data_IF_574643413454
#
_entry.id   IF_574643413454
#
_cell.length_a   1.000
_cell.length_b   1.000
_cell.length_c   1.000
_cell.angle_alpha   90.00
_cell.angle_beta   90.00
_cell.angle_gamma   90.00
#
_symmetry.space_group_name_H-M   'P 1'
#
loop_
_entity.id
_entity.type
_entity.pdbx_description
1 polymer ?
#
# COMPACT_ATOMS: atom_id res chain seq x y z
N UNK A 1 -22.04 23.31 -17.75
CA UNK A 1 -23.22 21.68 -17.70
C UNK A 1 -21.95 20.80 -17.84
N UNK A 2 -20.79 20.81 -18.50
CA UNK A 2 -19.90 20.05 -18.76
C UNK A 2 -19.12 19.65 -17.28
N UNK A 3 -18.78 20.42 -16.52
CA UNK A 3 -17.86 20.59 -14.96
C UNK A 3 -18.92 19.83 -14.26
N UNK A 4 -20.22 20.23 -14.05
CA UNK A 4 -21.09 19.68 -13.03
C UNK A 4 -21.39 18.32 -13.55
N UNK A 5 -21.37 17.49 -14.92
CA UNK A 5 -21.32 16.07 -15.34
C UNK A 5 -19.83 15.79 -15.18
N UNK A 6 -18.90 16.11 -15.40
CA UNK A 6 -17.42 15.33 -14.64
C UNK A 6 -17.52 15.21 -13.63
N UNK A 7 -18.20 15.86 -12.46
CA UNK A 7 -18.25 15.96 -11.33
C UNK A 7 -19.18 14.49 -11.38
N UNK A 8 -20.45 15.05 -11.85
CA UNK A 8 -20.94 14.07 -11.07
C UNK A 8 -20.54 12.18 -11.61
N UNK A 9 -19.70 12.20 -12.87
CA UNK A 9 -19.23 11.04 -12.87
C UNK A 9 -17.74 10.32 -12.31
N UNK A 10 -17.20 11.08 -11.56
CA UNK A 10 -15.92 10.99 -10.92
C UNK A 10 -17.01 10.57 -9.43
N UNK A 11 -18.30 11.44 -8.88
CA UNK A 11 -18.85 10.41 -7.69
C UNK A 11 -19.27 9.50 -8.21
N UNK A 12 -20.11 8.70 -9.21
CA UNK A 12 -20.87 7.72 -9.48
C UNK A 12 -19.53 6.88 -9.78
N UNK A 13 -18.87 7.03 -10.40
CA UNK A 13 -17.44 5.81 -10.36
C UNK A 13 -16.80 5.71 -9.14
N UNK A 14 -17.20 6.43 -8.20
CA UNK A 14 -16.42 6.85 -6.86
C UNK A 14 -17.31 5.33 -5.98
N UNK A 15 -18.23 5.61 -6.16
CA UNK A 15 -19.53 5.16 -5.39
C UNK A 15 -19.38 3.49 -6.24
N UNK A 16 -19.79 3.65 -7.52
CA UNK A 16 -19.69 2.19 -8.57
C UNK A 16 -18.44 1.31 -8.01
N UNK A 17 -17.51 1.88 -7.34
CA UNK A 17 -16.02 1.41 -7.92
C UNK A 17 -15.97 0.73 -6.31
N UNK A 18 -16.31 1.67 -5.54
CA UNK A 18 -16.74 1.14 -3.81
C UNK A 18 -17.32 -0.10 -3.58
N UNK A 19 -18.45 -0.33 -4.47
CA UNK A 19 -19.62 -1.00 -3.95
C UNK A 19 -19.48 -2.29 -4.90
N UNK A 20 -18.49 -2.48 -6.05
CA UNK A 20 -18.84 -3.21 -7.32
C UNK A 20 -17.36 -3.76 -7.33
N UNK A 21 -16.43 -3.17 -7.89
CA UNK A 21 -15.31 -3.38 -8.83
C UNK A 21 -14.20 -3.56 -7.52
N UNK A 22 -14.19 -2.68 -6.40
CA UNK A 22 -13.11 -2.71 -5.35
C UNK A 22 -11.70 -2.46 -6.48
N UNK A 23 -11.64 -1.95 -7.05
CA UNK A 23 -10.21 -1.77 -7.77
C UNK A 23 -9.63 -0.75 -7.69
N UNK A 24 -8.07 -1.06 -7.42
CA UNK A 24 -7.25 0.29 -6.78
C UNK A 24 -7.20 0.65 -8.40
N UNK A 25 -6.92 0.39 -9.10
CA UNK A 25 -6.62 1.64 -10.49
C UNK A 25 -7.83 2.33 -11.08
N UNK A 26 -9.21 1.73 -10.73
CA UNK A 26 -9.86 2.65 -11.10
C UNK A 26 -10.01 4.02 -9.89
N UNK A 27 -9.81 3.84 -8.55
CA UNK A 27 -9.61 5.10 -7.41
C UNK A 27 -8.80 5.81 -7.95
N UNK A 28 -7.49 5.53 -8.66
CA UNK A 28 -6.51 6.69 -9.17
C UNK A 28 -6.87 7.36 -10.03
N UNK A 29 -7.59 6.28 -11.31
CA UNK A 29 -7.98 7.85 -12.45
C UNK A 29 -9.20 8.14 -12.03
N UNK A 30 -10.13 7.82 -10.92
CA UNK A 30 -11.05 8.51 -10.01
C UNK A 30 -10.40 9.63 -9.77
N UNK A 31 -9.30 9.90 -8.52
CA UNK A 31 -8.28 11.08 -8.12
C UNK A 31 -7.92 11.65 -9.31
N UNK A 32 -7.49 11.48 -10.45
CA UNK A 32 -7.28 12.30 -11.39
C UNK A 32 -7.76 12.99 -12.16
N UNK A 33 -9.01 12.24 -12.42
CA UNK A 33 -10.68 13.17 -13.14
C UNK A 33 -10.97 14.13 -12.08
N UNK A 34 -10.40 14.21 -10.40
CA UNK A 34 -11.33 14.83 -9.63
C UNK A 34 -10.18 16.05 -9.79
N UNK A 35 -8.98 15.48 -9.66
CA UNK A 35 -8.06 17.14 -10.26
C UNK A 35 -8.42 17.78 -11.02
N UNK A 36 -8.60 17.10 -11.99
CA UNK A 36 -8.78 17.90 -13.45
C UNK A 36 -10.25 18.64 -13.25
N UNK A 37 -11.31 18.19 -12.83
CA UNK A 37 -12.28 18.43 -12.77
C UNK A 37 -12.51 20.11 -11.67
N UNK A 38 -11.61 19.75 -10.93
CA UNK A 38 -11.07 20.86 -9.62
C UNK A 38 -10.26 21.88 -10.25
N UNK A 39 -9.51 21.56 -11.62
CA UNK A 39 -8.84 22.71 -11.94
C UNK A 39 -9.66 23.47 -12.56
N UNK A 40 -10.84 23.01 -13.72
CA UNK A 40 -11.78 23.21 -14.31
C UNK A 40 -12.75 24.45 -13.53
N UNK A 41 -13.01 23.80 -12.39
CA UNK A 41 -13.92 24.44 -11.40
C UNK A 41 -13.18 25.88 -11.23
N UNK A 42 -12.13 25.61 -10.41
CA UNK A 42 -10.97 27.17 -10.45
C UNK A 42 -11.15 27.59 -11.37
N UNK A 43 -10.90 27.55 -12.99
CA UNK A 43 -11.27 28.13 -13.73
C UNK A 43 -11.98 29.24 -14.32
N UNK A 44 -13.34 28.39 -14.23
CA UNK A 44 -14.79 28.94 -14.28
C UNK A 44 -14.89 29.44 -13.10
N UNK A 45 -14.70 29.46 -12.01
CA UNK A 45 -14.81 30.67 -10.74
C UNK A 45 -14.27 32.06 -11.36
N UNK A 46 -12.83 31.75 -11.81
CA UNK A 46 -11.87 33.07 -11.72
C UNK A 46 -12.46 34.27 -12.72
N UNK A 47 -13.21 33.35 -14.50
CA UNK A 47 -13.38 33.86 -15.44
C UNK A 47 -14.85 34.56 -14.58
N UNK A 48 -15.80 33.49 -14.15
CA UNK A 48 -16.99 34.25 -14.10
C UNK A 48 -17.55 35.19 -12.74
N UNK A 49 -16.34 35.81 -11.74
CA UNK A 49 -15.93 36.36 -11.21
C UNK A 49 -15.62 37.88 -11.55
N UNK A 50 -14.53 37.63 -12.70
CA UNK A 50 -13.77 38.92 -13.27
C UNK A 50 -15.68 39.28 -13.67
N UNK A 51 -15.83 39.07 -14.18
CA UNK A 51 -17.29 39.58 -15.17
C UNK A 51 -18.16 39.69 -14.32
N UNK A 52 -18.80 39.55 -13.00
CA UNK A 52 -19.55 40.00 -11.89
C UNK A 52 -19.07 41.04 -10.61
N UNK A 53 -17.61 41.24 -11.16
CA UNK A 53 -17.12 42.69 -9.81
C UNK A 53 -17.28 44.09 -10.19
N UNK A 54 -18.00 44.96 -9.06
CA UNK A 54 -18.19 46.35 -9.34
C UNK A 54 -16.84 46.86 -8.94
N UNK A 55 -16.81 48.03 -9.32
CA UNK A 55 -15.50 49.28 -9.02
C UNK A 55 -14.82 48.93 -8.32
N UNK A 56 -15.69 48.61 -6.84
CA UNK A 56 -15.41 49.12 -5.23
C UNK A 56 -15.21 47.53 -4.72
N UNK A 57 -14.72 46.32 -5.17
CA UNK A 57 -14.48 45.41 -4.53
C UNK A 57 -12.69 44.67 -4.63
N UNK A 58 -12.42 44.75 -3.17
CA UNK A 58 -11.16 44.42 -2.13
C UNK A 58 -10.37 43.42 -2.97
N UNK A 59 -10.96 42.40 -3.62
CA UNK A 59 -10.74 41.19 -4.13
C UNK A 59 -10.65 41.01 -5.36
N UNK A 60 -11.00 42.58 -6.50
CA UNK A 60 -11.15 42.46 -7.62
C UNK A 60 -9.50 42.21 -8.26
N UNK A 61 -8.86 43.48 -7.58
CA UNK A 61 -7.13 43.20 -7.92
C UNK A 61 -6.59 41.62 -7.97
N UNK A 62 -7.04 40.79 -6.92
CA UNK A 62 -6.42 39.18 -6.56
C UNK A 62 -7.23 38.72 -8.39
N UNK A 63 -8.24 38.46 -8.52
CA UNK A 63 -9.22 37.77 -9.65
C UNK A 63 -8.47 38.23 -10.90
N UNK A 64 -8.33 39.71 -10.70
CA UNK A 64 -7.60 40.13 -12.48
C UNK A 64 -6.77 39.45 -12.61
N UNK A 65 -5.70 39.43 -11.51
CA UNK A 65 -4.27 38.62 -11.74
C UNK A 65 -3.84 37.45 -12.13
N UNK A 66 -5.16 36.44 -11.39
CA UNK A 66 -5.36 35.31 -11.50
C UNK A 66 -5.74 35.16 -12.67
N UNK A 67 -6.94 36.01 -13.33
CA UNK A 67 -7.02 35.63 -14.44
C UNK A 67 -6.04 35.93 -15.92
N UNK A 68 -4.84 37.14 -15.13
CA UNK A 68 -3.70 37.58 -16.51
C UNK A 68 -2.74 35.93 -16.64
N UNK A 69 -2.77 35.64 -15.41
CA UNK A 69 -2.00 34.29 -15.19
C UNK A 69 -2.79 32.80 -15.36
N UNK A 70 -3.75 32.98 -15.64
CA UNK A 70 -4.90 31.67 -16.09
C UNK A 70 -4.03 30.52 -16.45
N UNK A 71 -3.35 30.76 -17.56
CA UNK A 71 -2.34 29.23 -17.88
C UNK A 71 -1.47 28.86 -16.84
N UNK A 72 -0.79 29.79 -16.72
CA UNK A 72 0.47 29.38 -15.76
C UNK A 72 0.04 28.53 -14.39
N UNK A 73 -1.18 29.65 -14.01
CA UNK A 73 -1.70 29.05 -12.57
C UNK A 73 -2.22 27.69 -12.80
N UNK A 74 -2.92 26.78 -13.61
CA UNK A 74 -3.50 25.69 -13.80
C UNK A 74 -2.61 24.78 -14.26
N UNK A 75 -1.39 25.14 -14.96
CA UNK A 75 -0.07 24.15 -15.03
C UNK A 75 1.00 24.08 -13.68
N UNK A 76 0.58 24.86 -12.63
CA UNK A 76 1.12 25.08 -11.42
C UNK A 76 0.22 24.16 -10.37
N UNK A 77 -1.02 24.55 -10.56
CA UNK A 77 -1.87 23.56 -9.88
C UNK A 77 -2.04 22.18 -10.04
N UNK A 78 -1.88 21.77 -11.61
CA UNK A 78 -2.29 20.56 -12.16
C UNK A 78 -0.84 19.57 -11.59
N UNK A 79 0.30 20.41 -11.71
CA UNK A 79 1.66 19.44 -11.38
C UNK A 79 1.80 19.38 -9.69
N UNK A 80 1.44 20.67 -8.92
CA UNK A 80 1.65 20.80 -7.45
C UNK A 80 0.04 19.70 -6.87
N UNK A 81 -0.91 19.47 -7.53
CA UNK A 81 -1.75 18.93 -6.80
C UNK A 81 -1.47 17.38 -7.13
N UNK A 82 -0.96 17.14 -8.29
CA UNK A 82 -0.69 15.96 -8.98
C UNK A 82 0.45 15.08 -8.16
N UNK A 83 1.85 15.96 -7.82
CA UNK A 83 2.42 15.37 -6.94
C UNK A 83 2.03 15.51 -5.15
N UNK A 84 0.95 16.18 -4.79
CA UNK A 84 0.64 16.09 -3.33
C UNK A 84 -0.56 14.51 -3.67
N UNK A 85 -1.03 14.19 -4.76
CA UNK A 85 -1.90 13.48 -4.66
C UNK A 85 -0.82 12.03 -4.66
N UNK A 86 0.31 11.36 -5.52
CA UNK A 86 1.10 10.48 -6.11
C UNK A 86 1.51 10.43 -4.42
N UNK A 87 2.28 11.40 -3.49
CA UNK A 87 2.91 11.43 -2.61
C UNK A 87 2.07 10.68 -1.30
N UNK A 88 0.79 11.14 -1.03
CA UNK A 88 -0.28 11.10 -0.35
C UNK A 88 -0.64 9.53 -0.82
N UNK A 89 -1.36 9.59 -1.80
CA UNK A 89 -2.02 8.16 -1.82
C UNK A 89 -1.29 7.01 -2.14
N UNK A 90 0.12 7.07 -2.50
CA UNK A 90 1.12 6.08 -1.87
C UNK A 90 1.68 5.91 -0.60
N UNK A 91 2.11 7.30 -0.06
CA UNK A 91 2.28 7.33 1.29
C UNK A 91 1.03 6.23 2.14
N UNK A 92 0.27 6.45 2.06
CA UNK A 92 -0.93 6.14 3.07
C UNK A 92 -1.29 4.99 2.51
N UNK A 93 -1.06 3.99 1.41
CA UNK A 93 -1.33 3.18 0.82
C UNK A 93 0.06 1.93 1.07
N UNK A 94 0.88 2.19 1.35
CA UNK A 94 2.13 1.63 2.21
C UNK A 94 1.93 0.76 3.24
N UNK A 95 1.35 -0.52 2.65
CA UNK A 95 1.66 -1.60 4.45
C UNK A 95 2.34 -1.20 5.16
N UNK A 96 2.20 -1.21 6.49
CA UNK A 96 3.13 -0.65 7.39
C UNK A 96 3.12 -2.30 8.09
N UNK A 97 4.22 -2.96 7.61
CA UNK A 97 4.56 -4.04 8.76
C UNK A 97 4.86 -3.72 10.14
N UNK A 98 4.94 -2.20 10.54
CA UNK A 98 4.97 -1.95 12.17
C UNK A 98 3.85 -2.41 13.06
N UNK A 99 2.89 -2.97 12.42
CA UNK A 99 1.32 -3.24 13.06
C UNK A 99 2.07 -4.56 13.59
N UNK A 100 2.16 -4.72 14.65
CA UNK A 100 2.52 -5.97 15.53
C UNK A 100 1.01 -6.76 15.38
N UNK A 101 -0.14 -6.40 15.36
CA UNK A 101 -1.28 -7.60 15.43
C UNK A 101 -1.34 -8.03 13.72
N UNK A 102 -1.02 -7.30 12.82
CA UNK A 102 -0.67 -7.60 11.48
C UNK A 102 0.21 -8.52 11.12
N UNK A 103 1.83 -8.45 11.76
CA UNK A 103 2.63 -9.27 11.92
C UNK A 103 2.15 -10.40 12.46
N UNK A 104 1.53 -10.76 13.54
CA UNK A 104 1.37 -11.89 14.11
C UNK A 104 0.34 -12.57 13.59
N UNK A 105 -0.85 -11.96 12.96
CA UNK A 105 -1.43 -12.68 11.55
C UNK A 105 -0.50 -13.45 10.66
N UNK A 106 0.22 -12.39 9.72
CA UNK A 106 0.95 -13.22 8.94
C UNK A 106 1.98 -14.02 9.33
N UNK A 107 2.49 -14.14 10.44
CA UNK A 107 3.32 -15.18 11.16
C UNK A 107 2.97 -16.13 11.77
N UNK A 108 1.68 -16.23 11.89
CA UNK A 108 1.16 -17.24 12.92
C UNK A 108 1.53 -16.86 14.60
N UNK A 109 2.30 -16.12 14.79
CA UNK A 109 2.91 -16.42 15.80
C UNK A 109 4.43 -17.07 15.91
N UNK A 110 4.86 -17.33 14.59
CA UNK A 110 5.58 -18.41 14.71
C UNK A 110 7.03 -17.35 14.15
N UNK A 111 8.30 -17.48 14.63
CA UNK A 111 9.30 -16.80 14.50
C UNK A 111 10.42 -17.44 13.65
N UNK A 112 10.31 -18.62 13.21
CA UNK A 112 11.53 -19.12 12.54
C UNK A 112 10.29 -19.99 11.41
N UNK A 113 11.14 -19.87 10.20
CA UNK A 113 10.48 -20.74 8.76
C UNK A 113 11.45 -21.53 8.79
N UNK A 114 10.97 -22.73 8.55
CA UNK A 114 12.51 -23.70 7.67
C UNK A 114 12.14 -24.37 6.29
N UNK A 115 12.84 -24.58 5.81
CA UNK A 115 12.43 -25.66 4.31
C UNK A 115 13.86 -26.39 4.45
N UNK A 116 13.68 -27.76 4.54
CA UNK A 116 14.52 -28.71 3.97
C UNK A 116 14.67 -29.33 2.64
N UNK A 117 15.41 -29.26 2.28
CA UNK A 117 15.78 -30.05 0.85
C UNK A 117 15.85 -31.53 0.47
N UNK A 118 15.87 -32.94 2.38
CA UNK A 118 15.65 -33.63 2.24
C UNK A 118 15.04 -33.71 3.64
N UNK A 119 13.70 -34.73 3.02
CA UNK A 119 12.33 -34.95 3.87
C UNK A 119 12.47 -35.56 5.13
N UNK A 120 12.62 -34.92 5.84
CA UNK A 120 12.46 -35.51 7.80
C UNK A 120 11.60 -35.78 8.63
N UNK A 121 11.72 -37.34 8.83
CA UNK A 121 10.63 -38.12 9.13
C UNK A 121 10.95 -38.58 10.69
N UNK A 122 11.61 -37.63 11.61
CA UNK A 122 11.33 -37.80 13.20
C UNK A 122 10.41 -36.82 13.28
N UNK A 123 9.40 -36.78 14.33
CA UNK A 123 8.71 -35.55 14.61
C UNK A 123 9.56 -35.54 15.84
N UNK A 124 9.77 -33.69 15.26
CA UNK A 124 10.76 -32.69 16.40
C UNK A 124 10.04 -32.50 17.46
N UNK A 125 8.80 -32.47 17.60
CA UNK A 125 8.09 -32.48 18.71
C UNK A 125 7.85 -33.25 20.19
N UNK A 126 8.27 -34.41 19.54
CA UNK A 126 8.59 -35.56 20.70
C UNK A 126 10.10 -35.65 21.27
N UNK A 127 10.42 -36.45 22.62
CA UNK A 127 11.89 -35.59 23.01
C UNK A 127 12.65 -37.20 22.44
N UNK A 128 11.94 -38.47 21.92
CA UNK A 128 13.16 -39.06 21.44
C UNK A 128 13.00 -38.48 20.09
N UNK A 129 12.52 -37.56 18.93
CA UNK A 129 12.74 -37.52 17.69
C UNK A 129 13.80 -35.99 17.95
N UNK A 130 13.77 -34.99 19.33
CA UNK A 130 14.72 -34.09 19.68
C UNK A 130 15.81 -35.15 19.94
N UNK A 131 15.91 -36.11 20.54
CA UNK A 131 17.28 -36.62 20.78
C UNK A 131 17.93 -37.16 19.50
N UNK A 132 17.34 -37.43 18.50
CA UNK A 132 17.80 -38.17 17.29
C UNK A 132 18.08 -37.29 16.28
N UNK A 133 17.80 -36.40 16.55
CA UNK A 133 17.91 -35.33 15.41
C UNK A 133 18.98 -34.21 16.21
N UNK A 134 19.65 -34.51 17.67
CA UNK A 134 20.43 -33.68 18.23
C UNK A 134 19.96 -32.00 18.48
N UNK A 135 18.57 -32.18 19.07
CA UNK A 135 17.95 -30.91 19.23
C UNK A 135 17.81 -31.00 20.70
N UNK A 136 18.01 -31.57 21.21
CA UNK A 136 18.09 -31.69 23.21
C UNK A 136 18.37 -30.07 23.42
N UNK A 137 19.30 -29.64 23.15
CA UNK A 137 19.32 -28.54 23.73
C UNK A 137 18.29 -26.88 23.35
N UNK A 138 17.45 -27.35 22.84
CA UNK A 138 16.47 -26.22 22.31
C UNK A 138 16.07 -26.02 23.41
N UNK A 139 15.33 -24.69 23.73
CA UNK A 139 14.77 -24.49 24.92
C UNK A 139 13.14 -24.59 24.99
N UNK A 140 13.15 -24.96 26.38
CA UNK A 140 11.94 -25.32 26.64
C UNK A 140 10.56 -25.00 26.03
N UNK A 141 10.49 -24.13 25.80
CA UNK A 141 9.58 -22.90 24.80
C UNK A 141 9.48 -23.05 24.09
N UNK A 142 10.01 -23.33 22.87
CA UNK A 142 10.39 -24.13 21.69
C UNK A 142 9.61 -25.40 20.89
N UNK A 143 8.22 -24.98 20.04
CA UNK A 143 7.26 -25.77 20.08
C UNK A 143 7.81 -25.81 17.96
N UNK A 144 7.50 -26.65 17.71
CA UNK A 144 7.51 -26.87 16.27
C UNK A 144 6.57 -27.33 15.48
N UNK A 145 5.94 -27.08 14.27
CA UNK A 145 4.94 -27.26 13.53
C UNK A 145 5.39 -27.69 12.46
N UNK A 146 5.48 -29.26 12.49
CA UNK A 146 5.83 -29.95 10.89
C UNK A 146 4.42 -30.08 10.06
N UNK A 147 5.09 -29.67 8.35
CA UNK A 147 4.18 -29.94 7.40
C UNK A 147 5.09 -31.03 5.98
N UNK A 148 4.08 -31.47 5.73
CA UNK A 148 4.01 -32.02 4.38
C UNK A 148 4.11 -31.01 3.37
N UNK A 149 5.11 -31.71 2.20
CA UNK A 149 5.41 -30.95 1.34
C UNK A 149 4.77 -31.65 -0.14
N UNK A 150 4.21 -31.08 -1.38
CA UNK A 150 3.93 -32.03 -2.54
C UNK A 150 4.10 -31.06 -3.57
N UNK A 151 4.47 -31.42 -5.03
CA UNK A 151 4.98 -30.42 -5.61
C UNK A 151 5.99 -29.62 -5.97
N UNK A 152 6.47 -28.99 -6.95
CA UNK A 152 7.23 -28.08 -7.14
C UNK A 152 7.50 -26.23 -7.43
N UNK A 153 6.03 -26.22 -7.87
CA UNK A 153 6.01 -24.76 -8.24
C UNK A 153 5.39 -23.89 -7.12
N UNK A 154 6.45 -22.98 -6.97
CA UNK A 154 5.52 -21.91 -6.01
C UNK A 154 4.76 -20.74 -6.60
N UNK A 155 3.74 -20.50 -6.28
CA UNK A 155 2.48 -19.48 -6.83
C UNK A 155 2.61 -17.91 -5.90
N UNK A 156 3.98 -17.97 -5.75
CA UNK A 156 4.34 -16.10 -5.07
C UNK A 156 4.45 -15.46 -6.36
N UNK A 157 4.07 -14.25 -5.58
CA UNK A 157 4.56 -13.06 -6.35
C UNK A 157 6.15 -12.49 -7.11
N UNK A 158 6.84 -13.40 -6.36
CA UNK A 158 8.33 -13.52 -6.82
C UNK A 158 8.15 -14.39 -8.53
N UNK A 159 7.22 -14.90 -8.61
CA UNK A 159 7.13 -16.07 -9.77
C UNK A 159 6.22 -15.00 -10.09
N UNK A 160 6.50 -14.48 -11.60
CA UNK A 160 5.55 -13.57 -12.59
C UNK A 160 4.67 -14.73 -13.83
N UNK A 161 5.53 -15.91 -13.48
CA UNK A 161 4.49 -17.01 -14.26
C UNK A 161 3.22 -17.93 -13.71
N UNK A 162 2.60 -17.81 -14.40
CA UNK A 162 0.80 -18.26 -13.97
C UNK A 162 1.27 -19.41 -13.52
N UNK A 163 1.21 -19.97 -12.08
CA UNK A 163 1.20 -21.44 -11.90
C UNK A 163 -0.02 -21.72 -12.32
N UNK A 164 -0.01 -23.15 -12.63
CA UNK A 164 -1.23 -23.96 -12.92
C UNK A 164 -1.35 -24.63 -11.98
N UNK A 165 -0.56 -25.50 -11.71
CA UNK A 165 -0.20 -26.41 -9.88
C UNK A 165 0.63 -26.29 -9.03
N UNK A 166 -0.27 -24.85 -8.18
CA UNK A 166 0.76 -25.01 -7.14
C UNK A 166 1.03 -25.77 -5.79
N UNK A 167 2.51 -25.22 -4.92
CA UNK A 167 2.76 -26.67 -4.24
C UNK A 167 1.72 -26.64 -2.97
N UNK A 168 1.27 -28.04 -2.70
CA UNK A 168 0.72 -27.74 -1.14
C UNK A 168 1.17 -28.15 -0.52
N UNK A 169 0.80 -27.96 0.33
CA UNK A 169 1.22 -27.94 2.50
C UNK A 169 0.17 -29.03 3.23
N UNK A 170 0.95 -29.86 3.70
CA UNK A 170 -0.27 -30.79 4.50
C UNK A 170 0.20 -30.31 6.19
N UNK A 171 -0.80 -29.61 6.47
CA UNK A 171 -0.96 -29.05 7.80
C UNK A 171 -1.99 -29.53 8.70
N UNK A 172 -1.38 -30.07 10.08
CA UNK A 172 -2.57 -30.09 10.84
C UNK A 172 -3.69 -28.22 11.11
N UNK A 173 -5.16 -29.02 11.20
CA UNK A 173 -5.93 -27.79 11.29
C UNK A 173 -5.88 -27.13 12.41
N UNK A 174 -5.83 -28.30 13.38
CA UNK A 174 -5.80 -27.77 15.00
C UNK A 174 -4.97 -27.12 15.08
N UNK A 175 -3.81 -27.44 15.17
CA UNK A 175 -2.22 -26.12 15.06
C UNK A 175 -2.35 -25.07 14.25
N UNK A 176 -2.90 -24.77 13.15
CA UNK A 176 -3.40 -23.83 13.08
C UNK A 176 -4.73 -22.84 13.53
N UNK A 177 -5.62 -23.37 14.16
CA UNK A 177 -6.84 -22.92 15.24
C UNK A 177 -5.79 -22.24 16.17
N UNK A 178 -4.71 -23.02 16.93
CA UNK A 178 -4.25 -22.72 18.35
C UNK A 178 -3.21 -21.27 17.76
N UNK A 179 -2.80 -20.88 16.27
CA UNK A 179 -2.13 -19.95 16.15
C UNK A 179 -2.37 -18.75 15.58
N UNK A 180 -1.65 -17.82 15.76
CA UNK A 180 -2.33 -16.17 15.28
C UNK A 180 -2.81 -16.27 13.77
N UNK A 181 -2.98 -17.40 13.10
CA UNK A 181 -3.13 -16.88 11.48
C UNK A 181 -5.06 -16.99 11.71
N UNK A 182 -5.65 -16.37 11.23
CA UNK A 182 -6.94 -16.23 10.56
C UNK A 182 -7.40 -16.75 9.31
N UNK A 183 -8.36 -17.20 8.96
CA UNK A 183 -9.65 -17.44 8.09
C UNK A 183 -9.77 -15.95 8.08
N UNK A 184 -9.91 -15.34 6.77
CA UNK A 184 -10.68 -14.06 6.44
C UNK A 184 -11.68 -14.17 5.26
N UNK A 185 -12.01 -15.32 4.57
CA UNK A 185 -13.26 -15.31 3.33
C UNK A 185 -12.99 -17.08 3.45
N UNK A 186 -14.30 -17.87 3.24
CA UNK A 186 -14.66 -19.37 3.21
C UNK A 186 -16.02 -19.48 2.32
N UNK A 187 -16.28 -20.53 1.98
CA UNK A 187 -17.35 -21.03 1.03
C UNK A 187 -18.42 -21.05 1.97
N UNK A 188 -17.93 -21.29 3.36
CA UNK A 188 -19.04 -21.91 4.63
C UNK A 188 -19.70 -20.46 4.99
N UNK A 189 -20.81 -20.68 5.65
CA UNK A 189 -21.81 -19.61 5.97
C UNK A 189 -21.07 -19.07 7.33
N UNK A 190 -20.81 -19.66 8.22
CA UNK A 190 -20.25 -19.54 9.43
C UNK A 190 -18.92 -19.12 9.78
N UNK A 191 -18.55 -18.65 8.97
CA UNK A 191 -16.74 -18.15 8.74
C UNK A 191 -16.43 -17.22 9.90
N UNK A 192 -15.34 -17.65 11.12
CA UNK A 192 -15.48 -17.13 11.80
C UNK A 192 -13.50 -17.20 11.37
N UNK A 193 -12.91 -16.26 12.24
CA UNK A 193 -11.81 -16.11 12.21
C UNK A 193 -10.58 -17.57 12.44
N UNK A 194 -11.14 -18.27 13.66
CA UNK A 194 -10.76 -19.38 13.80
C UNK A 194 -11.25 -20.76 13.21
N UNK A 195 -12.11 -20.60 12.80
CA UNK A 195 -13.06 -21.58 11.77
C UNK A 195 -11.93 -22.55 11.34
N UNK A 196 -10.45 -22.73 11.57
CA UNK A 196 -9.98 -24.47 10.59
C UNK A 196 -10.23 -25.29 10.58
N UNK A 197 -11.59 -25.82 11.64
CA UNK A 197 -12.44 -27.54 11.67
C UNK A 197 -12.93 -27.57 10.76
N UNK A 198 -13.32 -26.65 9.72
CA UNK A 198 -14.39 -26.55 8.54
C UNK A 198 -13.67 -27.46 7.18
N UNK A 199 -12.34 -27.05 7.38
CA UNK A 199 -10.91 -28.04 6.42
C UNK A 199 -10.36 -29.13 6.56
N UNK A 200 -10.82 -29.66 7.49
CA UNK A 200 -11.01 -31.08 8.32
C UNK A 200 -11.49 -32.06 7.37
N UNK A 201 -12.54 -31.78 6.40
CA UNK A 201 -13.10 -33.01 6.03
C UNK A 201 -13.09 -32.62 4.12
N UNK A 202 -13.51 -33.68 3.70
CA UNK A 202 -13.86 -33.58 2.33
C UNK A 202 -15.54 -32.81 2.00
N UNK A 203 -15.69 -32.15 1.06
CA UNK A 203 -16.37 -31.18 0.09
C UNK A 203 -17.37 -32.31 -1.06
N UNK A 204 -18.04 -33.55 -0.43
CA UNK A 204 -18.42 -34.04 -1.64
C UNK A 204 -17.28 -34.80 -2.36
N UNK A 205 -16.74 -34.79 -3.22
CA UNK A 205 -15.55 -35.70 -3.59
C UNK A 205 -14.23 -34.73 -3.87
N UNK A 206 -14.51 -33.58 -3.55
CA UNK A 206 -13.35 -32.50 -3.49
C UNK A 206 -12.60 -32.19 -2.25
N UNK A 207 -11.01 -32.06 -1.90
CA UNK A 207 -10.33 -31.73 -0.70
C UNK A 207 -10.57 -30.25 -0.54
N UNK A 208 -11.12 -29.82 0.75
CA UNK A 208 -10.75 -28.43 1.29
C UNK A 208 -9.37 -27.87 0.65
N UNK A 209 -9.37 -26.39 -0.09
CA UNK A 209 -7.97 -25.97 0.72
C UNK A 209 -8.02 -24.28 1.10
N UNK A 210 -6.93 -24.21 2.09
CA UNK A 210 -6.79 -22.75 2.09
C UNK A 210 -5.88 -22.21 1.51
N UNK A 211 -6.28 -20.60 0.87
CA UNK A 211 -4.88 -20.11 -0.06
C UNK A 211 -4.85 -18.84 0.60
N UNK A 212 -3.16 -18.33 0.28
CA UNK A 212 -3.50 -16.60 0.68
C UNK A 212 -4.11 -15.70 -0.15
N UNK A 213 -4.92 -15.05 0.25
CA UNK A 213 -5.71 -14.25 -0.53
C UNK A 213 -5.27 -13.32 -1.70
N UNK A 214 -3.84 -12.45 -1.26
CA UNK A 214 -2.78 -12.60 -2.26
C UNK A 214 -2.12 -13.23 -3.44
N UNK A 215 -2.34 -14.47 -3.02
CA UNK A 215 -1.59 -15.90 -3.96
C UNK A 215 -3.23 -16.10 -4.83
N UNK A 216 -4.36 -16.04 -3.90
CA UNK A 216 -5.64 -16.20 -5.00
C UNK A 216 -5.53 -15.44 -6.11
N UNK A 217 -6.02 -13.83 -5.49
CA UNK A 217 -6.25 -12.64 -6.57
C UNK A 217 -5.52 -12.64 -7.82
N UNK A 218 -3.69 -12.64 -7.40
CA UNK A 218 -2.61 -12.37 -8.72
C UNK A 218 -2.07 -13.58 -9.13
N UNK A 219 -1.63 -14.58 -8.41
CA UNK A 219 -1.15 -15.51 -9.52
C UNK A 219 -1.99 -16.59 -9.91
N UNK A 220 -2.81 -17.06 -8.97
CA UNK A 220 -3.64 -17.91 -9.37
C UNK A 220 -5.15 -17.62 -10.37
N UNK A 221 -5.46 -16.55 -9.70
CA UNK A 221 -6.65 -15.83 -10.81
C UNK A 221 -7.64 -16.59 -10.98
N UNK A 222 -8.47 -17.19 -9.72
CA UNK A 222 -9.70 -17.69 -9.57
C UNK A 222 -10.12 -17.04 -8.27
N UNK A 223 -11.50 -17.65 -7.88
CA UNK A 223 -12.87 -17.25 -6.88
C UNK A 223 -12.48 -18.42 -5.75
N UNK A 224 -13.15 -17.96 -4.77
CA UNK A 224 -13.41 -19.10 -3.69
C UNK A 224 -14.62 -20.07 -4.55
N UNK A 225 -14.31 -21.35 -4.06
CA UNK A 225 -15.18 -22.55 -4.79
C UNK A 225 -14.79 -22.56 -6.08
N UNK A 226 -13.52 -22.51 -6.93
CA UNK A 226 -13.11 -22.71 -7.82
C UNK A 226 -12.17 -24.50 -7.35
N UNK A 227 -11.72 -25.19 -8.29
CA UNK A 227 -11.43 -25.88 -8.28
C UNK A 227 -9.95 -26.08 -9.02
N UNK A 228 -8.93 -26.70 -8.34
CA UNK A 228 -7.75 -26.67 -8.75
C UNK A 228 -7.38 -28.41 -8.64
N UNK A 229 -6.91 -29.35 -10.11
CA UNK A 229 -6.56 -30.34 -10.57
C UNK A 229 -5.50 -30.82 -10.56
N UNK A 230 -5.09 -32.03 -9.15
CA UNK A 230 -3.57 -32.47 -9.17
C UNK A 230 -3.96 -33.58 -9.80
N UNK A 231 -2.63 -34.16 -10.28
CA UNK A 231 -2.13 -35.54 -10.81
C UNK A 231 -1.67 -36.46 -9.52
N UNK A 232 -2.18 -37.07 -9.33
CA UNK A 232 -2.12 -38.39 -7.96
C UNK A 232 -1.14 -39.41 -7.94
N UNK A 233 -0.53 -39.06 -10.12
CA UNK A 233 -0.31 -40.77 -10.36
C UNK A 233 -1.24 -41.48 -10.90
N UNK A 234 -0.96 -42.26 -12.22
CA UNK A 234 -1.46 -43.54 -12.67
C UNK A 234 -3.09 -42.95 -13.72
N UNK A 235 -2.49 -41.38 -13.89
CA UNK A 235 -3.59 -40.99 -14.72
C UNK A 235 -4.81 -40.46 -13.89
N UNK A 236 -4.44 -40.35 -12.43
CA UNK A 236 -5.91 -39.90 -11.61
C UNK A 236 -5.67 -38.75 -11.06
N UNK A 237 -7.01 -38.04 -11.29
CA UNK A 237 -6.77 -36.66 -11.22
C UNK A 237 -7.95 -36.23 -9.32
N UNK A 238 -7.07 -35.68 -8.90
CA UNK A 238 -8.37 -35.13 -7.71
C UNK A 238 -8.39 -33.96 -8.05
N UNK A 239 -9.73 -33.36 -7.25
CA UNK A 239 -10.03 -31.79 -7.15
C UNK A 239 -9.84 -31.38 -5.91
N UNK A 240 -8.94 -30.27 -6.25
CA UNK A 240 -8.89 -29.72 -4.65
C UNK A 240 -9.76 -27.99 -4.56
N UNK A 241 -10.84 -27.99 -4.03
CA UNK A 241 -11.75 -27.06 -3.84
C UNK A 241 -11.01 -25.93 -3.18
N UNK A 242 -10.87 -24.62 -3.58
CA UNK A 242 -10.42 -23.25 -2.99
C UNK A 242 -11.31 -22.70 -1.80
N UNK A 243 -11.83 -23.36 -0.48
CA UNK A 243 -12.67 -23.58 0.12
C UNK A 243 -12.42 -21.85 1.32
N UNK A 244 -11.20 -21.79 1.18
CA UNK A 244 -11.19 -20.80 1.94
C UNK A 244 -9.97 -19.92 1.88
N UNK A 245 -10.20 -18.63 2.00
CA UNK A 245 -8.28 -17.61 2.27
C UNK A 245 -7.72 -17.27 3.69
N UNK A 246 -6.84 -17.28 4.05
CA UNK A 246 -6.17 -16.63 5.26
C UNK A 246 -5.40 -15.49 4.69
N UNK A 247 -5.22 -14.43 6.02
CA UNK A 247 -4.72 -13.17 5.59
C UNK A 247 -3.22 -13.73 5.26
N UNK A 248 -2.72 -12.30 4.35
CA UNK A 248 -1.11 -12.37 3.66
C UNK A 248 -0.09 -12.72 5.07
N UNK A 249 0.15 -14.03 4.64
CA UNK A 249 0.80 -15.46 5.63
C UNK A 249 1.94 -15.23 4.99
N UNK A 250 2.93 -16.53 5.96
CA UNK A 250 4.40 -16.79 4.95
C UNK A 250 3.60 -18.13 4.63
N UNK A 251 2.48 -18.69 4.28
CA UNK A 251 2.40 -19.51 3.42
C UNK A 251 1.84 -19.11 2.15
N UNK A 252 2.14 -17.51 1.64
CA UNK A 252 2.30 -17.02 -0.20
C UNK A 252 3.16 -17.76 -1.03
N UNK A 253 2.22 -18.55 -1.92
CA UNK A 253 2.62 -19.51 -3.08
C UNK A 253 2.42 -20.65 -2.95
N UNK A 254 1.35 -21.19 -2.01
CA UNK A 254 1.38 -22.69 -1.33
C UNK A 254 -0.29 -22.56 -0.98
N UNK A 255 -0.54 -23.66 -0.87
CA UNK A 255 -1.99 -24.14 -0.63
C UNK A 255 -2.07 -25.19 0.39
N UNK A 256 -2.65 -24.80 1.22
CA UNK A 256 -2.82 -25.04 2.57
C UNK A 256 -4.30 -26.71 2.68
N UNK A 257 -3.13 -27.72 3.05
CA UNK A 257 -4.87 -29.02 2.96
C UNK A 257 -4.34 -29.44 4.41
N UNK A 258 -5.66 -29.94 4.90
CA UNK A 258 -5.41 -30.51 6.28
C UNK A 258 -4.60 -31.97 6.04
N UNK A 259 -3.54 -32.17 7.19
CA UNK A 259 -2.72 -33.35 7.46
C UNK A 259 -3.22 -34.71 7.05
N UNK A 260 -4.17 -35.18 7.35
CA UNK A 260 -5.02 -36.01 6.89
C UNK A 260 -5.72 -36.32 5.71
N UNK A 261 -5.99 -35.57 5.36
CA UNK A 261 -6.46 -35.54 3.80
C UNK A 261 -5.67 -35.47 2.68
N UNK A 262 -4.51 -34.69 2.90
CA UNK A 262 -3.00 -34.41 2.36
C UNK A 262 -2.35 -36.11 1.83
N UNK A 263 -2.41 -36.69 3.28
CA UNK A 263 -1.84 -37.81 3.07
C UNK A 263 -2.63 -39.07 2.42
N UNK A 264 -3.95 -38.45 2.53
CA UNK A 264 -4.81 -39.49 1.45
C UNK A 264 -4.75 -39.26 -0.01
N UNK A 265 -4.30 -38.23 -0.29
CA UNK A 265 -3.50 -37.70 -1.68
C UNK A 265 -2.30 -38.20 -1.99
N UNK A 266 -1.93 -38.31 -0.71
CA UNK A 266 -0.10 -38.81 -1.29
C UNK A 266 0.35 -39.42 -0.34
N UNK A 267 -0.39 -40.84 -0.11
CA UNK A 267 0.45 -41.39 0.89
C UNK A 267 2.20 -41.63 0.55
N UNK A 268 2.48 -41.78 -0.23
CA UNK A 268 3.95 -41.66 -0.61
C UNK A 268 4.97 -40.77 0.24
N UNK A 269 4.23 -39.28 0.68
CA UNK A 269 4.92 -37.92 0.86
C UNK A 269 4.70 -38.26 2.53
N UNK A 270 5.60 -38.84 3.59
CA UNK A 270 5.92 -39.21 4.57
C UNK A 270 6.42 -38.83 5.42
N UNK A 271 7.95 -38.11 4.66
CA UNK A 271 8.25 -36.77 5.58
C UNK A 271 8.17 -35.37 5.55
N UNK A 272 8.26 -35.04 6.53
CA UNK A 272 8.23 -33.34 6.66
C UNK A 272 9.31 -32.55 6.16
N UNK A 273 8.80 -31.17 5.01
CA UNK A 273 9.69 -30.44 4.61
C UNK A 273 10.11 -28.96 4.85
N UNK A 274 8.62 -28.65 5.10
CA UNK A 274 8.84 -27.58 5.83
C UNK A 274 8.23 -27.51 7.62
N UNK A 275 9.02 -26.51 8.08
CA UNK A 275 8.79 -26.28 9.54
C UNK A 275 8.67 -24.97 10.14
N UNK A 276 7.58 -24.55 11.09
CA UNK A 276 7.14 -23.26 11.58
C UNK A 276 7.79 -23.37 12.96
N UNK A 277 8.71 -22.66 13.03
CA UNK A 277 9.00 -23.01 14.64
C UNK A 277 8.85 -21.37 15.43
N UNK A 278 8.09 -22.03 16.59
CA UNK A 278 7.54 -20.66 17.79
C UNK A 278 8.37 -20.44 19.03
N UNK A 279 9.14 -19.63 19.21
CA UNK A 279 10.02 -19.32 20.03
C UNK A 279 9.91 -18.00 20.83
N UNK A 280 10.80 -17.69 22.26
CA UNK A 280 10.84 -16.30 22.28
C UNK A 280 11.21 -15.55 21.73
N UNK A 281 11.33 -14.32 21.30
CA UNK A 281 12.24 -12.78 21.10
C UNK A 281 13.19 -12.86 21.25
N UNK A 282 13.68 -12.94 22.34
CA UNK A 282 15.10 -13.14 22.90
C UNK A 282 16.03 -14.30 22.25
N UNK A 283 15.41 -15.84 22.26
CA UNK A 283 16.29 -16.98 21.86
C UNK A 283 15.81 -17.34 20.11
N UNK A 284 15.72 -16.28 18.90
CA UNK A 284 15.20 -16.84 17.78
C UNK A 284 16.63 -16.51 17.39
N UNK A 285 17.99 -16.06 17.64
CA UNK A 285 19.14 -16.21 16.77
C UNK A 285 19.64 -17.49 17.71
N UNK A 286 19.61 -18.03 18.98
CA UNK A 286 19.78 -19.15 19.06
C UNK A 286 19.45 -20.32 18.79
N UNK A 287 18.10 -20.32 18.77
CA UNK A 287 17.20 -21.37 18.13
C UNK A 287 17.32 -21.84 16.62
N UNK A 288 17.59 -20.63 15.94
CA UNK A 288 18.16 -20.71 14.31
C UNK A 288 19.99 -21.47 14.61
N UNK A 289 20.75 -20.69 15.06
CA UNK A 289 22.03 -21.31 15.29
C UNK A 289 21.81 -22.83 15.04
N UNK A 290 21.17 -23.53 16.43
CA UNK A 290 20.66 -24.94 16.60
C UNK A 290 20.19 -25.24 15.83
N UNK A 291 18.87 -25.43 15.28
CA UNK A 291 19.26 -25.95 14.12
C UNK A 291 19.51 -25.93 12.95
N UNK A 292 19.95 -24.94 12.55
CA UNK A 292 21.00 -24.86 11.71
C UNK A 292 21.80 -25.94 11.34
N UNK A 293 22.88 -25.98 12.56
CA UNK A 293 23.72 -26.65 12.72
C UNK A 293 23.42 -28.47 12.95
N UNK A 294 21.88 -28.69 13.81
CA UNK A 294 21.70 -29.95 14.08
C UNK A 294 21.23 -30.44 12.59
N UNK A 295 20.38 -29.83 11.82
CA UNK A 295 19.59 -30.01 10.72
C UNK A 295 20.48 -30.15 9.34
N UNK A 296 22.21 -29.49 9.57
CA UNK A 296 22.91 -29.55 8.16
C UNK A 296 22.96 -30.35 7.73
N UNK A 297 22.87 -31.71 7.66
CA UNK A 297 22.93 -32.83 6.52
C UNK A 297 21.29 -32.73 5.74
N UNK A 298 20.10 -31.99 6.23
CA UNK A 298 18.66 -32.03 5.71
C UNK A 298 18.81 -30.83 4.69
N UNK A 299 20.15 -30.12 4.38
CA UNK A 299 19.97 -28.98 3.31
C UNK A 299 19.15 -27.93 3.84
N UNK A 300 18.82 -27.63 4.82
CA UNK A 300 17.76 -26.60 5.62
C UNK A 300 18.12 -25.15 4.89
N UNK A 301 17.14 -24.89 4.66
CA UNK A 301 17.39 -23.02 4.75
C UNK A 301 16.08 -22.56 6.13
N UNK A 302 16.92 -21.89 6.74
CA UNK A 302 16.58 -21.12 8.10
C UNK A 302 16.07 -19.69 7.98
N UNK A 303 15.33 -18.84 7.63
CA UNK A 303 14.41 -17.45 7.78
C UNK A 303 13.57 -17.39 8.76
N UNK A 304 13.78 -15.86 9.08
CA UNK A 304 12.96 -15.39 10.18
C UNK A 304 11.43 -14.81 9.51
N UNK A 305 10.33 -15.56 10.02
CA UNK A 305 9.06 -15.46 9.30
C UNK A 305 8.33 -13.95 8.83
N UNK A 306 9.00 -13.28 9.53
CA UNK A 306 9.21 -11.55 9.37
C UNK A 306 10.03 -11.34 8.24
N UNK A 307 11.18 -12.01 8.16
CA UNK A 307 12.00 -11.51 6.57
C UNK A 307 11.34 -12.60 5.43
N UNK A 308 10.77 -13.44 5.82
CA UNK A 308 10.23 -14.15 4.92
C UNK A 308 8.99 -13.40 4.10
N UNK A 309 7.95 -12.59 5.09
CA UNK A 309 6.78 -11.69 4.68
C UNK A 309 7.49 -10.45 4.41
N UNK A 310 8.66 -10.23 4.50
CA UNK A 310 9.35 -8.99 4.04
C UNK A 310 9.89 -9.24 2.19
N UNK A 311 10.05 -10.79 2.31
CA UNK A 311 10.16 -10.85 0.88
C UNK A 311 9.42 -10.91 -0.20
N UNK A 312 8.02 -11.29 0.24
CA UNK A 312 6.71 -11.66 -0.93
C UNK A 312 6.41 -10.31 -0.96
N UNK A 313 6.87 -9.14 -0.19
CA UNK A 313 6.41 -7.86 -0.14
C UNK A 313 7.78 -7.00 -1.11
N UNK A 314 8.76 -7.00 -1.14
CA UNK A 314 10.11 -6.56 -1.79
C UNK A 314 9.33 -6.26 -2.96
N UNK A 315 8.62 -6.78 -4.37
CA UNK A 315 8.40 -6.16 -5.11
C UNK A 315 7.42 -5.14 -5.20
N UNK A 316 6.24 -5.68 -4.45
CA UNK A 316 5.28 -3.98 -3.89
C UNK A 316 5.79 -2.99 -3.73
N UNK A 317 6.85 -3.33 -2.47
CA UNK A 317 7.87 -1.81 -1.32
C UNK A 317 8.87 -1.21 -2.86
N UNK A 318 8.99 -1.85 -3.29
CA UNK A 318 10.05 -1.51 -4.76
C UNK A 318 9.36 -0.04 -5.57
N UNK A 319 8.09 -0.79 -5.53
CA UNK A 319 7.37 -0.02 -7.04
C UNK A 319 6.87 1.25 -6.04
N UNK A 320 6.42 0.80 -5.06
CA UNK A 320 5.95 2.07 -4.10
C UNK A 320 6.93 3.11 -3.75
N UNK A 321 8.15 2.67 -3.72
CA UNK A 321 9.39 3.95 -3.31
C UNK A 321 9.51 4.22 -4.53
N UNK A 322 9.54 3.72 -5.90
CA UNK A 322 9.59 4.04 -7.23
C UNK A 322 8.22 5.39 -7.41
N UNK A 323 7.28 4.89 -7.12
CA UNK A 323 5.98 6.19 -7.21
C UNK A 323 6.00 7.35 -6.24
N UNK A 324 6.22 7.36 -5.07
CA UNK A 324 6.53 7.99 -3.48
C UNK A 324 7.99 8.25 -4.10
N UNK A 325 9.06 8.34 -5.08
CA UNK A 325 10.12 9.20 -5.53
C UNK A 325 9.67 10.37 -6.60
N UNK A 326 9.03 9.69 -7.53
CA UNK A 326 8.46 10.22 -8.95
C UNK A 326 7.49 11.52 -7.94
N UNK A 327 6.61 10.64 -7.12
CA UNK A 327 5.53 12.01 -6.74
C UNK A 327 6.48 13.24 -5.85
N UNK A 328 7.37 12.60 -5.29
CA UNK A 328 8.44 13.64 -4.42
C UNK A 328 9.28 14.34 -5.45
N UNK A 329 9.68 14.02 -6.72
CA UNK A 329 10.32 14.76 -7.85
C UNK A 329 8.88 15.91 -8.24
N UNK A 330 7.92 15.63 -8.65
CA UNK A 330 6.90 16.03 -9.06
C UNK A 330 6.49 17.36 -8.16
N UNK A 331 6.61 17.05 -7.05
CA UNK A 331 6.21 18.23 -5.64
C UNK A 331 7.32 19.01 -5.74
N UNK A 332 8.76 18.70 -6.20
CA UNK A 332 9.80 19.94 -6.40
C UNK A 332 9.44 20.45 -7.60
N UNK A 333 8.99 19.78 -8.63
CA UNK A 333 9.00 20.36 -9.36
C UNK A 333 7.49 21.44 -9.87
N UNK A 334 6.76 21.12 -8.70
CA UNK A 334 5.43 21.92 -8.61
C UNK A 334 6.34 23.17 -7.72
N UNK A 335 7.17 23.36 -6.95
CA UNK A 335 7.51 24.33 -6.44
C UNK A 335 8.22 25.11 -6.96
N UNK A 336 9.41 24.71 -8.03
CA UNK A 336 9.89 25.56 -8.84
C UNK A 336 8.93 26.04 -10.03
N UNK A 337 8.10 25.36 -10.68
CA UNK A 337 7.06 26.19 -11.40
C UNK A 337 6.42 27.26 -10.73
N UNK A 338 5.93 27.19 -9.01
CA UNK A 338 5.26 28.33 -8.12
C UNK A 338 6.57 29.06 -8.46
N UNK A 339 7.50 28.96 -8.34
CA UNK A 339 8.40 30.80 -8.37
C UNK A 339 8.90 30.96 -9.27
N UNK A 340 8.74 30.34 -10.64
CA UNK A 340 9.31 30.77 -11.93
C UNK A 340 7.73 31.59 -12.12
N UNK A 341 6.57 31.28 -11.68
CA UNK A 341 4.76 31.92 -11.86
C UNK A 341 5.14 33.25 -11.05
N UNK A 342 5.33 33.18 -9.78
CA UNK A 342 5.35 34.16 -9.18
C UNK A 342 6.47 35.39 -9.78
N UNK A 343 7.35 35.04 -9.89
CA UNK A 343 8.48 35.81 -10.56
C UNK A 343 7.92 36.40 -12.03
N UNK A 344 7.05 35.75 -12.64
CA UNK A 344 6.81 36.47 -14.18
C UNK A 344 5.93 37.51 -13.68
N UNK A 345 4.80 36.79 -12.67
CA UNK A 345 3.57 37.99 -12.07
C UNK A 345 4.30 39.08 -11.93
N UNK A 346 5.26 38.89 -10.75
CA UNK A 346 6.07 40.34 -10.19
C UNK A 346 6.82 41.18 -11.49
N UNK A 347 7.25 40.42 -12.64
CA UNK A 347 8.34 41.39 -13.60
C UNK A 347 6.86 41.81 -14.82
N UNK A 348 6.26 41.09 -14.71
CA UNK A 348 5.15 41.86 -15.69
C UNK A 348 3.93 42.50 -15.02
N UNK A 349 3.93 43.05 -14.20
CA UNK A 349 3.49 44.04 -13.19
C UNK A 349 4.40 44.88 -12.72
N UNK A 350 5.86 45.28 -12.93
CA UNK A 350 6.89 46.03 -12.67
C UNK A 350 6.38 47.70 -12.22
N UNK A 351 5.56 48.22 -13.84
CA UNK A 351 4.85 49.84 -13.74
C UNK A 351 3.75 49.50 -13.07
N UNK A 352 3.12 48.82 -12.10
CA UNK A 352 2.32 48.83 -11.13
C UNK A 352 3.44 48.98 -10.06
N UNK A 353 3.99 47.92 -9.79
CA UNK A 353 4.65 48.15 -8.20
C UNK A 353 5.87 49.75 -8.29
N UNK A 354 6.29 50.06 -9.29
CA UNK A 354 7.11 51.26 -9.80
C UNK A 354 6.27 52.28 -9.00
N UNK A 355 5.11 51.99 -9.65
CA UNK A 355 3.56 53.88 -9.59
C UNK A 355 3.64 53.43 -7.73
N UNK A 356 3.06 52.35 -7.10
CA UNK A 356 3.24 52.41 -5.88
C UNK A 356 4.29 52.52 -5.05
N UNK A 357 5.33 52.72 -5.39
CA UNK A 357 6.97 53.59 -5.13
C UNK A 357 6.96 54.67 -5.08
N UNK A 358 6.44 55.24 -6.13
CA UNK A 358 6.76 56.61 -6.42
C UNK A 358 4.86 57.24 -5.79
N UNK A 359 4.16 56.53 -5.78
CA UNK A 359 3.07 57.56 -4.94
C UNK A 359 3.73 56.99 -3.08
N UNK A 360 4.37 56.57 -2.65
CA UNK A 360 5.00 56.50 -1.43
C UNK A 360 4.41 55.42 -0.60
N UNK A 361 3.83 54.70 -1.37
CA UNK A 361 3.57 52.93 -0.62
C UNK A 361 4.27 52.18 0.37
N UNK A 362 4.50 51.94 1.31
CA UNK A 362 5.35 51.37 1.92
C UNK A 362 5.86 49.95 1.26
N UNK A 363 7.05 48.99 0.79
CA UNK A 363 7.41 47.88 0.07
C UNK A 363 6.54 46.86 0.99
N UNK A 364 6.61 46.76 2.35
CA UNK A 364 5.77 45.44 3.16
C UNK A 364 4.31 45.31 2.54
N UNK A 365 3.66 46.70 2.15
CA UNK A 365 2.23 46.74 2.13
C UNK A 365 2.10 46.03 0.33
N UNK A 366 3.11 46.26 -0.59
CA UNK A 366 2.97 45.89 -1.67
C UNK A 366 3.31 44.60 -1.89
N UNK A 367 4.33 43.92 -1.41
CA UNK A 367 4.46 42.58 -1.19
C UNK A 367 3.35 41.62 -0.68
N UNK A 368 2.66 42.54 0.78
CA UNK A 368 1.80 41.54 0.98
C UNK A 368 0.82 41.05 0.09
N UNK A 369 0.24 42.81 -0.81
CA UNK A 369 -0.64 42.37 -1.86
C UNK A 369 -0.34 40.91 -3.06
N UNK A 370 0.88 41.04 -3.24
CA UNK A 370 1.09 40.49 -3.88
C UNK A 370 1.43 38.67 -3.54
N UNK A 371 1.89 38.58 -2.11
CA UNK A 371 1.91 37.63 -1.35
C UNK A 371 0.49 37.00 -1.33
N UNK A 372 -0.19 37.33 -1.07
CA UNK A 372 -1.94 36.99 -0.69
C UNK A 372 -2.01 36.64 -2.22
N UNK A 373 -2.08 37.27 -3.10
CA UNK A 373 -2.36 36.49 -4.50
C UNK A 373 -1.79 35.10 -5.40
N UNK A 374 -0.78 35.44 -4.38
CA UNK A 374 0.37 33.78 -4.83
C UNK A 374 0.32 32.70 -4.03
N UNK A 375 -0.60 32.74 -3.18
CA UNK A 375 -0.41 31.97 -1.84
C UNK A 375 -1.73 30.83 -2.22
N UNK A 376 -2.99 31.60 -2.73
CA UNK A 376 -4.20 31.13 -3.25
C UNK A 376 -4.12 30.14 -4.05
N UNK A 377 -3.15 29.62 -5.41
CA UNK A 377 -3.71 28.69 -5.99
C UNK A 377 -2.93 27.37 -5.86
N UNK A 378 -1.75 27.82 -4.60
CA UNK A 378 -1.29 26.37 -4.27
C UNK A 378 -1.44 25.95 -3.10
N UNK A 379 -2.50 26.86 -1.81
CA UNK A 379 -3.35 26.39 -1.26
C UNK A 379 -4.29 25.22 -1.91
N UNK A 380 -4.90 25.91 -2.81
CA UNK A 380 -6.44 25.29 -3.48
C UNK A 380 -5.46 24.17 -3.99
N UNK A 381 -4.07 23.65 -4.55
CA UNK A 381 -3.35 23.00 -5.08
C UNK A 381 -3.48 21.79 -4.03
N UNK A 382 -2.54 21.83 -3.36
CA UNK A 382 -2.67 20.98 -1.98
C UNK A 382 -4.13 20.55 -1.24
N UNK A 383 -4.61 20.96 -1.44
CA UNK A 383 -6.13 20.90 -0.86
C UNK A 383 -6.68 19.81 -1.60
N UNK A 384 -6.92 19.96 -2.82
CA UNK A 384 -7.22 19.23 -3.95
C UNK A 384 -6.79 18.17 -3.93
N UNK A 385 -5.00 18.08 -3.89
CA UNK A 385 -4.44 16.88 -4.04
C UNK A 385 -4.39 15.68 -2.28
N UNK A 386 -4.62 16.40 -1.35
CA UNK A 386 -4.99 15.57 -0.04
C UNK A 386 -6.78 15.27 -0.07
N UNK A 387 -7.22 15.89 -1.01
CA UNK A 387 -9.08 15.13 -1.11
C UNK A 387 -8.74 14.47 -2.28
N UNK A 388 -8.15 14.15 -3.36
CA UNK A 388 -8.35 13.24 -4.33
C UNK A 388 -7.33 12.17 -4.12
N UNK A 389 -6.47 12.22 -3.19
CA UNK A 389 -5.33 11.05 -2.74
C UNK A 389 -6.53 10.06 -1.29
N UNK A 390 -7.12 10.53 -0.45
CA UNK A 390 -8.04 10.37 0.38
C UNK A 390 -8.96 9.74 -0.42
N UNK A 391 -9.96 10.01 -1.40
CA UNK A 391 -10.77 9.58 -2.58
C UNK A 391 -10.16 7.84 -2.81
N UNK A 392 -9.14 7.63 -3.51
CA UNK A 392 -8.36 7.12 -4.05
C UNK A 392 -7.78 6.14 -2.76
N UNK A 393 -7.53 6.34 -1.82
CA UNK A 393 -7.14 5.23 -0.95
C UNK A 393 -8.83 4.71 0.44
N UNK A 394 -9.60 5.27 -0.10
CA UNK A 394 -10.83 4.95 0.71
C UNK A 394 -11.61 3.59 1.07
N UNK A 395 -10.72 2.58 0.38
CA UNK A 395 -10.77 1.60 0.94
C UNK A 395 -10.57 1.19 2.10
N UNK A 396 -8.72 1.25 1.71
CA UNK A 396 -8.25 0.79 3.39
C UNK A 396 -8.25 1.67 4.01
N UNK A 397 -8.93 2.91 4.09
CA UNK A 397 -8.81 3.73 5.52
C UNK A 397 -8.69 3.18 6.87
N UNK A 398 -9.61 1.98 7.10
CA UNK A 398 -10.52 1.33 7.99
C UNK A 398 -8.94 0.82 8.72
N UNK A 399 -8.08 0.35 7.66
CA UNK A 399 -6.59 -0.74 8.06
C UNK A 399 -5.49 0.70 8.49
N UNK A 400 -5.51 2.28 8.41
CA UNK A 400 -4.62 3.08 8.95
C UNK A 400 -4.50 3.00 10.15
N UNK A 401 -3.14 3.37 10.68
CA UNK A 401 -3.09 3.59 11.99
C UNK A 401 -3.41 4.70 12.27
N UNK A 402 -3.65 5.71 13.59
CA UNK A 402 -3.61 6.62 13.86
C UNK A 402 -2.31 7.60 13.96
N UNK A 403 -1.28 6.81 13.82
CA UNK A 403 0.09 7.51 13.68
C UNK A 403 0.28 7.67 12.41
N UNK A 404 0.20 6.81 11.66
CA UNK A 404 -0.24 7.35 10.00
C UNK A 404 -1.26 8.45 9.41
N UNK A 405 -2.20 8.79 10.07
CA UNK A 405 -3.28 9.64 10.07
C UNK A 405 -2.17 11.18 10.52
N UNK A 406 -1.54 10.89 11.71
CA UNK A 406 -1.24 11.67 12.52
C UNK A 406 0.23 12.75 11.74
N UNK A 407 1.24 11.94 11.08
CA UNK A 407 2.29 11.87 9.83
C UNK A 407 1.72 12.56 9.20
N UNK A 408 0.44 11.51 8.52
CA UNK A 408 0.24 12.98 7.02
C UNK A 408 -0.41 14.16 7.35
N UNK A 409 -1.05 14.41 8.42
CA UNK A 409 -1.26 15.72 8.58
C UNK A 409 -0.41 16.79 9.09
N UNK A 410 0.66 16.37 9.66
CA UNK A 410 2.37 16.79 10.49
C UNK A 410 2.70 17.52 8.99
N UNK A 411 2.30 16.17 7.61
CA UNK A 411 3.42 16.89 6.95
C UNK A 411 2.88 17.80 6.10
N UNK A 412 1.21 17.39 5.87
CA UNK A 412 0.49 18.75 5.12
C UNK A 412 0.47 19.85 5.36
N UNK A 413 0.60 20.04 6.77
CA UNK A 413 0.91 21.52 7.63
C UNK A 413 2.14 22.13 7.50
N UNK A 414 3.19 20.93 7.63
CA UNK A 414 4.97 21.55 6.90
C UNK A 414 4.59 21.94 5.44
N UNK A 415 4.06 20.96 4.29
CA UNK A 415 4.42 21.40 2.71
C UNK A 415 3.40 23.30 2.57
N UNK A 416 2.12 23.44 3.40
CA UNK A 416 1.96 24.42 3.46
C UNK A 416 2.31 25.94 4.03
N UNK A 417 3.19 25.35 5.05
CA UNK A 417 4.12 26.31 5.82
C UNK A 417 5.40 26.74 4.77
N UNK A 418 5.61 25.85 4.27
CA UNK A 418 7.08 25.93 3.38
C UNK A 418 6.56 26.48 2.11
N UNK A 419 5.43 26.39 1.40
CA UNK A 419 5.03 26.96 0.08
C UNK A 419 4.81 28.38 1.04
N UNK A 420 4.42 28.55 1.63
CA UNK A 420 4.06 30.24 2.07
C UNK A 420 5.19 31.02 2.60
N UNK A 421 6.35 30.59 2.75
CA UNK A 421 7.27 30.68 3.35
C UNK A 421 7.89 31.23 2.32
N UNK A 422 8.00 29.85 1.29
CA UNK A 422 9.08 30.35 0.17
C UNK A 422 8.59 31.42 -0.77
N UNK A 423 6.97 31.59 -1.00
CA UNK A 423 6.02 32.65 -1.71
C UNK A 423 6.66 33.12 -1.27
N UNK A 424 6.68 34.09 0.05
CA UNK A 424 6.65 35.20 0.71
C UNK A 424 8.07 35.76 0.72
N UNK A 425 9.38 34.83 1.07
CA UNK A 425 10.76 35.41 0.90
C UNK A 425 11.19 35.56 -0.79
N UNK A 426 9.98 34.66 -1.54
CA UNK A 426 10.49 34.88 -3.31
C UNK A 426 9.84 36.60 -3.63
N UNK A 427 8.61 36.97 -3.34
CA UNK A 427 7.99 38.26 -3.36
C UNK A 427 8.84 39.09 -2.47
N UNK A 428 9.06 38.88 -1.52
CA UNK A 428 10.21 39.82 -0.74
C UNK A 428 11.12 40.62 -1.09
N UNK A 429 11.90 39.18 -2.24
CA UNK A 429 13.33 39.84 -2.36
C UNK A 429 13.17 40.16 -3.74
N UNK A 430 12.02 40.03 -4.47
CA UNK A 430 12.00 40.49 -6.37
C UNK A 430 11.32 41.81 -6.02
N UNK A 431 10.22 42.15 -5.06
CA UNK A 431 9.71 43.68 -4.86
C UNK A 431 10.60 44.35 -4.42
N UNK A 432 11.59 43.91 -3.08
CA UNK A 432 12.61 44.43 -2.89
C UNK A 432 13.92 45.24 -4.28
N UNK A 433 14.19 44.61 -5.18
CA UNK A 433 14.96 44.62 -6.10
C UNK A 433 13.77 45.92 -7.05
N UNK A 434 13.52 45.71 -7.53
CA UNK A 434 12.08 47.32 -7.82
C UNK A 434 12.47 47.97 -7.05
N UNK A 435 12.09 48.31 -5.63
CA UNK A 435 11.72 49.50 -5.07
C UNK A 435 13.56 49.72 -4.65
N UNK A 436 14.96 49.21 -4.92
CA UNK A 436 16.23 49.52 -4.59
C UNK A 436 16.24 50.25 -5.70
N UNK A 437 15.62 49.92 -6.98
CA UNK A 437 15.96 50.78 -8.40
C UNK A 437 15.41 52.16 -8.95
N UNK A 438 14.72 52.30 -8.33
CA UNK A 438 13.88 53.50 -8.31
C UNK A 438 14.58 54.50 -7.35
N UNK A 439 15.05 54.37 -6.00
CA UNK A 439 15.77 55.10 -5.32
C UNK A 439 17.27 55.12 -5.66
#
# INVERSE_FOLDING_TARGET
>A
MFILSLLGITIILSIVNLLIYHSIALFVVIGLLFITAAAMIGDYYIINRKQKMGLFDDNKLIIQTLYSSRRQNIISFIVLSLGVFIVFAVGLNRRSFTDRDKLKRGTGGYSLWCLSVVPIYHNMSSDEGRLKLALSDLPYNTSILQCLRHGADEASCLNLNKVSVPTVIGIDMNSLKKSDFIVTNSIFEDTRPDSFDMFDKRIGDAYPALVDETVLAWSLVKKLGDTIRYDIGEGHYVDVIIAGTIANSVFQGNILVDKKLFSELWPNVTGSEIFLVKCDDSDVDNVKMLLGQALSQYGVDLVTTNDRLKQFNVVTDTYLTIFLSLGGIALLLGIISLVVVVRKKIISRQTEIETFAVLGFNKKLSSKIIEKESVIVPIYAILIGVIASLMAVSMNLSGISLRIWLLSLIFVILLVVSVIVFVRKTVEKEVSLIYDNII
#
